data_IF_212562287714
#
_entry.id   IF_212562287714
#
_cell.length_a   1.000
_cell.length_b   1.000
_cell.length_c   1.000
_cell.angle_alpha   90.00
_cell.angle_beta   90.00
_cell.angle_gamma   90.00
#
_symmetry.space_group_name_H-M   'P 1'
#
loop_
_entity.id
_entity.type
_entity.pdbx_description
1 polymer ?
#
# COMPACT_ATOMS: atom_id res chain seq x y z
N UNK A 1 -4.02 -22.75 7.21
CA UNK A 1 -4.49 -22.77 6.09
C UNK A 1 -3.64 -21.08 5.64
N UNK A 2 -2.93 -21.19 4.97
CA UNK A 2 -2.26 -19.96 4.53
C UNK A 2 -2.97 -18.70 3.94
N UNK A 3 -3.37 -17.76 4.81
CA UNK A 3 -3.96 -16.71 4.25
C UNK A 3 -3.59 -15.15 4.22
N UNK A 4 -4.12 -14.48 3.43
CA UNK A 4 -3.20 -12.49 3.70
C UNK A 4 -4.25 -12.06 3.16
N UNK A 5 -4.33 -10.49 3.67
CA UNK A 5 -4.76 -9.15 3.15
C UNK A 5 -4.05 -8.10 3.12
N UNK A 6 -4.09 -7.29 2.36
CA UNK A 6 -3.97 -5.78 2.33
C UNK A 6 -4.83 -5.18 2.65
N UNK A 7 -4.55 -3.83 2.92
CA UNK A 7 -4.81 -2.50 3.16
C UNK A 7 -4.15 -1.65 2.73
N UNK A 8 -4.99 -0.05 2.68
CA UNK A 8 -4.07 0.91 2.11
C UNK A 8 -4.82 1.39 0.74
N UNK A 9 -4.19 3.07 0.75
CA UNK A 9 -4.31 3.34 -0.36
C UNK A 9 -2.78 4.36 -0.75
N UNK A 10 -3.22 4.33 -2.19
CA UNK A 10 -1.95 4.74 -3.15
C UNK A 10 -1.22 5.90 -2.33
N UNK A 11 -1.86 6.99 -2.15
CA UNK A 11 -1.61 8.09 -1.48
C UNK A 11 -1.79 8.64 0.51
N UNK A 12 -2.61 6.93 0.94
CA UNK A 12 -2.47 6.97 2.88
C UNK A 12 -1.26 6.90 3.32
N UNK A 13 -1.20 7.39 4.07
CA UNK A 13 -0.19 6.76 5.03
C UNK A 13 0.74 6.19 4.83
N UNK A 14 0.54 4.86 4.84
CA UNK A 14 1.19 3.13 4.50
C UNK A 14 -0.03 2.48 4.04
N UNK A 15 0.46 1.29 3.51
CA UNK A 15 0.16 0.18 3.35
C UNK A 15 0.23 -0.47 4.31
N UNK A 16 -0.46 -1.35 4.57
CA UNK A 16 -0.34 -3.16 5.73
C UNK A 16 -1.04 -4.22 4.91
N UNK A 17 -0.17 -5.03 5.60
CA UNK A 17 0.18 -6.60 5.01
C UNK A 17 -0.12 -7.69 5.83
N UNK A 18 -1.15 -8.25 5.86
CA UNK A 18 -1.01 -9.54 7.01
C UNK A 18 -1.07 -10.68 6.32
N UNK A 19 -0.19 -11.65 6.60
CA UNK A 19 -0.23 -12.99 6.54
C UNK A 19 -0.53 -13.89 8.48
N UNK A 20 -1.66 -14.97 7.73
CA UNK A 20 -2.13 -15.69 9.03
C UNK A 20 -1.94 -17.20 8.12
N UNK A 21 -1.30 -18.30 9.28
CA UNK A 21 -0.80 -19.56 9.24
C UNK A 21 0.57 -19.82 8.43
N UNK A 22 1.49 -18.65 8.97
CA UNK A 22 2.78 -19.23 8.42
C UNK A 22 3.54 -19.78 9.58
N UNK A 23 4.07 -21.27 9.32
CA UNK A 23 4.73 -22.39 10.14
C UNK A 23 5.81 -20.83 11.33
N UNK A 24 5.99 -21.18 12.59
CA UNK A 24 7.26 -20.77 13.17
C UNK A 24 8.45 -21.35 12.78
N UNK A 25 9.34 -20.61 13.24
CA UNK A 25 10.72 -20.91 12.94
C UNK A 25 11.13 -20.91 11.22
N UNK A 26 10.57 -20.15 10.68
CA UNK A 26 10.69 -19.48 9.21
C UNK A 26 11.53 -18.75 9.64
N UNK A 27 13.17 -18.08 9.23
CA UNK A 27 13.92 -17.53 8.73
C UNK A 27 13.31 -16.12 8.09
N UNK A 28 13.47 -14.68 8.27
CA UNK A 28 12.60 -14.22 7.23
C UNK A 28 13.17 -12.57 8.19
N UNK A 29 13.91 -11.46 7.79
CA UNK A 29 14.20 -10.38 8.60
C UNK A 29 13.82 -8.95 7.03
N UNK A 30 13.36 -7.88 7.87
CA UNK A 30 13.55 -6.75 7.01
C UNK A 30 14.22 -6.30 6.00
N UNK A 31 15.35 -6.96 5.98
CA UNK A 31 16.70 -6.31 4.83
C UNK A 31 15.64 -8.07 3.55
N UNK A 32 15.15 -8.96 3.72
CA UNK A 32 14.59 -9.88 2.83
C UNK A 32 13.59 -9.42 2.06
N UNK A 33 12.53 -8.26 2.90
CA UNK A 33 11.09 -7.93 2.23
C UNK A 33 11.83 -6.55 1.40
N UNK A 34 13.13 -5.64 1.98
CA UNK A 34 13.48 -4.55 1.51
C UNK A 34 13.91 -4.98 0.25
N UNK A 35 14.40 -6.33 0.06
CA UNK A 35 14.90 -6.32 -1.19
C UNK A 35 14.47 -7.02 -2.31
N UNK A 36 13.15 -7.64 -1.51
CA UNK A 36 12.11 -7.73 -2.76
C UNK A 36 10.97 -7.01 -3.55
N UNK A 37 11.14 -5.20 -2.25
CA UNK A 37 10.32 -4.48 -2.75
C UNK A 37 11.07 -3.39 -3.56
N UNK A 38 12.36 -3.71 -3.32
CA UNK A 38 13.46 -2.83 -4.42
C UNK A 38 13.39 -3.67 -5.94
N UNK A 39 13.16 -4.86 -5.73
CA UNK A 39 13.02 -5.43 -6.91
C UNK A 39 11.74 -4.95 -8.27
N UNK A 40 10.99 -4.37 -7.24
CA UNK A 40 9.37 -4.17 -7.43
C UNK A 40 9.74 -3.11 -8.29
N UNK A 41 10.57 -1.76 -7.86
CA UNK A 41 11.17 -0.55 -8.87
C UNK A 41 11.89 -1.06 -10.17
N UNK A 42 12.61 -2.04 -10.09
CA UNK A 42 13.49 -2.47 -11.58
C UNK A 42 12.26 -2.29 -13.11
N UNK A 43 13.05 -2.26 -13.99
CA UNK A 43 12.45 -2.21 -15.44
C UNK A 43 12.80 -0.44 -16.14
N UNK A 44 12.85 -0.57 -17.50
CA UNK A 44 12.67 0.64 -18.50
C UNK A 44 12.32 0.98 -18.33
N UNK A 45 11.45 2.39 -18.36
CA UNK A 45 10.09 3.21 -18.71
C UNK A 45 9.14 3.57 -17.41
N UNK A 46 10.23 2.72 -16.43
CA UNK A 46 9.63 3.12 -14.88
C UNK A 46 9.62 3.98 -14.46
N UNK A 47 7.97 5.04 -14.01
CA UNK A 47 7.97 6.08 -13.51
C UNK A 47 8.70 7.27 -12.89
N UNK A 48 9.22 8.11 -13.20
CA UNK A 48 10.24 9.21 -11.78
C UNK A 48 9.48 8.89 -10.08
N UNK A 49 8.25 8.28 -10.30
CA UNK A 49 8.11 8.49 -8.72
C UNK A 49 8.58 6.96 -8.00
N UNK A 50 8.90 6.31 -8.31
CA UNK A 50 9.57 5.16 -8.06
C UNK A 50 11.05 4.93 -7.88
N UNK A 51 11.70 6.11 -8.16
CA UNK A 51 12.65 6.93 -7.89
C UNK A 51 12.73 7.28 -6.67
N UNK A 52 11.84 8.21 -5.93
CA UNK A 52 11.65 8.90 -4.97
C UNK A 52 10.84 8.22 -3.78
N UNK A 53 10.11 7.60 -4.31
CA UNK A 53 8.88 6.90 -2.90
C UNK A 53 10.04 5.95 -2.36
N UNK A 54 10.69 5.84 -1.49
CA UNK A 54 11.20 5.19 -0.81
C UNK A 54 10.72 4.23 0.35
N UNK A 55 9.54 3.01 -0.15
CA UNK A 55 8.85 1.82 0.91
C UNK A 55 9.53 1.71 1.39
N UNK A 56 9.38 2.33 3.37
CA UNK A 56 9.80 2.13 4.74
C UNK A 56 9.25 0.78 4.90
N UNK A 57 9.84 -0.77 5.38
CA UNK A 57 9.60 -1.48 5.71
C UNK A 57 9.87 -0.91 7.42
N UNK A 58 8.04 -1.56 8.15
CA UNK A 58 8.37 -1.98 9.31
C UNK A 58 7.30 -3.12 9.82
N UNK A 59 8.02 -4.14 10.56
CA UNK A 59 7.44 -5.60 10.94
C UNK A 59 6.93 -4.97 12.47
N UNK A 60 5.63 -5.11 12.65
CA UNK A 60 4.46 -4.75 13.70
C UNK A 60 4.56 -5.88 14.26
N UNK A 61 4.58 -7.03 13.83
CA UNK A 61 4.55 -8.69 14.65
C UNK A 61 4.40 -9.40 13.81
N UNK A 62 4.74 -10.53 14.91
CA UNK A 62 4.86 -11.98 14.19
C UNK A 62 6.15 -12.71 13.85
N UNK A 63 7.31 -11.65 14.02
CA UNK A 63 8.54 -11.95 13.97
C UNK A 63 9.53 -11.73 15.00
N UNK A 64 10.13 -12.59 15.73
CA UNK A 64 10.92 -12.16 16.19
C UNK A 64 12.43 -12.43 16.32
N UNK A 65 13.12 -11.84 16.46
CA UNK A 65 15.09 -11.85 16.55
C UNK A 65 15.20 -12.49 14.57
N UNK A 66 14.55 -12.30 13.73
CA UNK A 66 14.41 -12.87 12.33
C UNK A 66 13.81 -13.81 12.08
N UNK A 67 13.03 -14.30 13.06
CA UNK A 67 12.53 -15.77 12.96
C UNK A 67 10.64 -15.72 13.34
N UNK A 68 10.06 -16.15 12.39
CA UNK A 68 8.48 -16.38 12.55
C UNK A 68 7.99 -16.97 13.82
N UNK A 69 6.72 -16.45 14.05
CA UNK A 69 6.03 -17.05 15.47
C UNK A 69 4.88 -18.01 15.85
N UNK A 70 4.69 -18.25 14.61
CA UNK A 70 3.39 -19.02 14.08
C UNK A 70 2.26 -18.29 14.16
N UNK A 71 2.33 -17.07 14.67
CA UNK A 71 1.19 -16.05 14.57
C UNK A 71 0.70 -15.56 13.78
N UNK A 72 0.06 -14.01 13.44
CA UNK A 72 -0.45 -13.70 11.96
C UNK A 72 1.26 -12.48 12.09
N UNK A 73 1.42 -12.69 11.22
CA UNK A 73 2.90 -11.30 10.91
C UNK A 73 2.19 -10.22 9.99
N UNK A 74 2.46 -9.23 10.78
CA UNK A 74 1.75 -7.71 10.44
C UNK A 74 3.27 -7.00 9.74
N UNK A 75 3.11 -6.79 8.12
CA UNK A 75 4.01 -5.18 8.14
C UNK A 75 3.21 -4.32 7.29
N UNK A 76 3.97 -3.38 7.64
CA UNK A 76 3.94 -2.06 7.06
C UNK A 76 4.81 -1.51 6.42
N UNK A 77 4.20 -0.57 4.69
CA UNK A 77 4.86 -0.48 3.99
C UNK A 77 4.65 1.30 3.86
N UNK A 78 5.34 2.27 4.45
CA UNK A 78 5.51 3.77 4.72
C UNK A 78 5.43 4.57 3.21
N UNK A 79 4.49 5.35 3.52
CA UNK A 79 4.75 6.32 2.13
C UNK A 79 5.31 7.92 2.67
N UNK A 80 6.60 7.79 2.05
CA UNK A 80 7.19 8.92 2.00
C UNK A 80 6.76 10.42 1.39
N UNK A 81 5.64 10.24 0.61
CA UNK A 81 4.67 11.33 0.40
C UNK A 81 3.67 12.00 1.14
N UNK A 82 3.46 11.31 2.00
CA UNK A 82 2.59 11.36 2.79
C UNK A 82 2.05 12.68 3.36
N UNK A 83 3.54 13.46 3.29
CA UNK A 83 3.16 14.77 4.10
C UNK A 83 2.47 15.55 2.89
N UNK A 84 2.31 15.76 1.96
CA UNK A 84 1.69 16.26 0.75
C UNK A 84 -0.01 15.78 0.13
N UNK A 85 0.00 14.73 1.25
CA UNK A 85 -1.88 13.92 0.83
C UNK A 85 -2.53 14.53 2.05
N UNK A 86 -1.51 14.44 3.01
CA UNK A 86 -2.21 14.42 4.75
C UNK A 86 -3.32 15.23 4.94
N UNK A 87 -3.75 16.13 4.20
CA UNK A 87 -4.88 17.03 4.54
C UNK A 87 -6.16 16.16 3.02
N UNK A 88 -6.18 15.98 2.22
CA UNK A 88 -6.44 15.18 0.96
C UNK A 88 -7.07 14.23 1.61
N UNK A 89 -6.29 12.73 2.08
CA UNK A 89 -6.75 11.63 2.35
C UNK A 89 -6.36 11.55 3.53
N UNK A 90 -6.61 12.85 4.50
CA UNK A 90 -6.81 12.61 6.00
C UNK A 90 -8.17 11.38 5.97
N UNK A 91 -7.71 10.69 7.12
CA UNK A 91 -8.82 10.01 7.63
C UNK A 91 -9.83 10.73 8.62
N UNK A 92 -9.46 11.47 9.27
CA UNK A 92 -10.19 12.57 9.88
C UNK A 92 -10.91 13.59 9.29
N UNK A 93 -12.39 14.00 9.41
CA UNK A 93 -12.80 15.09 8.88
C UNK A 93 -12.09 16.61 8.99
N UNK A 94 -11.77 16.78 7.53
CA UNK A 94 -11.10 18.09 7.50
C UNK A 94 -12.27 19.68 6.98
N UNK A 95 -12.39 20.54 7.28
CA UNK A 95 -12.53 21.95 7.10
C UNK A 95 -13.07 21.82 5.95
N UNK A 96 -14.57 22.29 5.22
CA UNK A 96 -14.56 22.36 3.61
C UNK A 96 -13.67 23.48 3.14
N UNK A 97 -13.73 24.49 4.28
CA UNK A 97 -13.02 25.91 3.61
C UNK A 97 -11.65 25.82 3.44
N UNK A 98 -10.57 24.58 4.37
CA UNK A 98 -8.98 23.78 4.50
C UNK A 98 -8.84 23.58 3.43
N UNK A 99 -10.18 22.43 2.77
CA UNK A 99 -9.97 21.60 1.41
C UNK A 99 -10.80 22.81 -0.08
N UNK A 100 -11.47 23.83 0.44
CA UNK A 100 -11.47 24.34 -0.85
C UNK A 100 -10.20 25.18 -1.67
N UNK A 101 -9.00 25.36 -0.90
CA UNK A 101 -8.04 25.83 -1.49
C UNK A 101 -7.14 24.77 -2.15
N UNK A 102 -7.64 23.66 -1.89
CA UNK A 102 -6.07 22.66 -2.39
C UNK A 102 -6.46 22.18 -3.85
N UNK A 103 -6.05 22.41 -4.67
CA UNK A 103 -5.84 22.09 -6.06
C UNK A 103 -5.91 20.48 -5.98
N UNK A 104 -5.33 19.94 -5.27
CA UNK A 104 -5.13 18.38 -5.45
C UNK A 104 -6.24 17.89 -4.25
N UNK A 105 -6.89 18.23 -3.91
CA UNK A 105 -8.30 17.87 -3.64
C UNK A 105 -9.44 17.82 -4.48
N UNK A 106 -9.17 18.74 -5.66
CA UNK A 106 -10.18 18.97 -6.88
C UNK A 106 -11.34 17.68 -7.32
N UNK A 107 -12.32 16.95 -7.35
CA UNK A 107 -12.91 16.01 -7.89
C UNK A 107 -12.56 15.81 -9.08
N UNK A 108 -12.18 14.04 -9.50
CA UNK A 108 -11.85 13.75 -10.17
C UNK A 108 -13.01 12.68 -11.40
N UNK A 109 -13.53 13.71 -12.00
CA UNK A 109 -15.00 13.67 -12.90
C UNK A 109 -14.98 12.72 -14.07
N UNK A 110 -13.82 12.42 -14.66
CA UNK A 110 -13.30 12.32 -16.18
C UNK A 110 -12.45 10.79 -16.08
N UNK A 111 -13.32 9.25 -15.97
CA UNK A 111 -13.26 8.13 -15.73
C UNK A 111 -11.87 7.63 -16.96
N UNK A 112 -10.90 7.21 -16.40
CA UNK A 112 -10.02 6.85 -17.57
C UNK A 112 -10.11 5.07 -17.68
N UNK A 113 -10.05 5.39 -19.60
CA UNK A 113 -10.16 3.85 -20.24
C UNK A 113 -9.27 3.00 -19.99
N UNK A 114 -9.94 1.72 -19.53
CA UNK A 114 -8.64 0.47 -19.24
C UNK A 114 -8.77 0.55 -17.52
N UNK A 115 -8.96 1.55 -16.37
CA UNK A 115 -9.29 1.55 -15.12
C UNK A 115 -10.51 1.68 -14.51
N UNK A 116 -10.03 1.32 -12.64
CA UNK A 116 -11.31 0.49 -12.07
C UNK A 116 -12.13 2.45 -12.53
N UNK A 117 -12.09 3.27 -12.82
CA UNK A 117 -12.17 4.51 -12.36
C UNK A 117 -13.95 4.87 -12.40
N UNK A 118 -14.43 4.36 -13.59
CA UNK A 118 -16.26 4.32 -14.31
C UNK A 118 -16.99 3.36 -13.56
N UNK A 119 -16.35 2.19 -13.71
CA UNK A 119 -17.07 1.06 -13.06
C UNK A 119 -17.29 1.28 -11.40
N UNK A 120 -16.65 2.01 -10.89
CA UNK A 120 -16.06 1.56 -9.19
C UNK A 120 -17.14 2.68 -9.23
N UNK A 121 -17.03 4.02 -9.42
CA UNK A 121 -17.55 5.37 -9.25
C UNK A 121 -19.31 4.91 -9.50
N UNK A 122 -19.88 3.82 -10.39
CA UNK A 122 -21.16 3.44 -10.41
C UNK A 122 -21.49 2.33 -9.89
N UNK A 123 -20.34 1.71 -9.13
CA UNK A 123 -20.80 0.64 -8.15
C UNK A 123 -21.01 0.74 -6.89
N UNK A 124 -19.77 1.74 -6.29
CA UNK A 124 -19.71 3.03 -4.98
C UNK A 124 -20.84 3.98 -4.70
N UNK A 125 -21.15 4.81 -5.98
CA UNK A 125 -22.28 5.50 -5.75
C UNK A 125 -20.94 7.09 -5.54
N UNK A 126 -20.27 6.95 -6.65
CA UNK A 126 -19.27 8.17 -6.36
C UNK A 126 -19.18 9.12 -7.03
N UNK A 127 -18.92 10.17 -7.12
CA UNK A 127 -18.90 11.50 -8.19
C UNK A 127 -17.59 11.53 -8.26
N UNK A 128 -17.14 11.07 -7.35
CA UNK A 128 -15.07 11.06 -7.36
C UNK A 128 -14.40 10.34 -7.84
N UNK A 129 -13.67 9.84 -8.71
CA UNK A 129 -12.80 8.62 -8.99
C UNK A 129 -11.87 8.31 -8.03
N UNK A 130 -11.41 9.68 -7.16
CA UNK A 130 -10.44 9.44 -6.08
C UNK A 130 -10.67 8.05 -5.06
N UNK A 131 -11.40 7.98 -4.72
CA UNK A 131 -11.79 7.06 -3.74
C UNK A 131 -11.61 5.45 -4.10
N UNK A 132 -11.60 5.31 -5.80
CA UNK A 132 -11.87 4.51 -6.07
C UNK A 132 -10.19 4.19 -6.66
N UNK A 133 -9.39 4.88 -7.74
CA UNK A 133 -8.51 5.00 -7.87
C UNK A 133 -7.26 4.60 -6.91
N UNK A 134 -7.10 5.27 -6.02
CA UNK A 134 -6.72 5.13 -4.68
C UNK A 134 -6.29 3.65 -4.13
N UNK A 135 -7.44 3.00 -4.07
CA UNK A 135 -7.18 1.72 -3.60
C UNK A 135 -6.88 0.66 -4.54
N UNK A 136 -7.85 1.13 -6.41
CA UNK A 136 -7.12 0.41 -7.38
C UNK A 136 -5.97 0.53 -7.88
N UNK A 137 -4.97 1.21 -7.39
CA UNK A 137 -3.72 1.66 -7.98
C UNK A 137 -2.82 0.15 -7.65
N UNK A 138 -1.60 0.22 -8.55
CA UNK A 138 -1.04 -0.78 -8.47
C UNK A 138 0.47 -0.60 -7.38
N UNK A 139 0.06 0.70 -6.79
CA UNK A 139 0.91 0.53 -5.75
C UNK A 139 0.47 -0.17 -4.20
N UNK A 140 -0.56 -0.79 -4.45
CA UNK A 140 -0.79 -1.75 -3.47
C UNK A 140 -0.14 -3.08 -3.51
N UNK A 141 0.64 -3.30 -4.95
CA UNK A 141 1.41 -4.63 -5.08
C UNK A 141 2.53 -4.69 -4.03
N UNK A 142 2.82 -3.78 -3.36
CA UNK A 142 4.15 -3.38 -2.90
C UNK A 142 3.69 -4.36 -1.67
N UNK A 143 2.43 -4.22 -0.96
CA UNK A 143 2.07 -4.96 0.10
C UNK A 143 1.94 -6.33 -0.26
N UNK A 144 1.65 -6.85 -1.20
CA UNK A 144 2.01 -8.47 -1.86
C UNK A 144 3.37 -8.97 -2.22
N UNK A 145 4.01 -7.68 -2.83
CA UNK A 145 5.11 -8.46 -2.77
C UNK A 145 5.92 -8.34 -1.08
N UNK A 146 6.01 -7.34 0.21
CA UNK A 146 6.59 -8.14 1.43
C UNK A 146 5.83 -9.34 1.59
N UNK A 147 4.69 -9.64 1.44
CA UNK A 147 3.61 -10.92 1.86
C UNK A 147 4.63 -11.87 0.85
N UNK A 148 5.05 -11.82 -0.27
CA UNK A 148 5.21 -12.94 -1.24
C UNK A 148 6.94 -12.93 -0.44
N UNK A 149 7.49 -12.31 0.02
CA UNK A 149 8.97 -12.43 0.45
C UNK A 149 9.19 -13.25 1.87
N UNK A 150 7.52 -13.13 2.39
CA UNK A 150 7.55 -14.39 3.75
C UNK A 150 7.00 -15.66 3.09
N UNK A 151 6.54 -15.71 2.13
CA UNK A 151 6.20 -16.95 1.70
C UNK A 151 7.60 -17.41 1.13
N UNK A 152 8.10 -16.83 -0.22
CA UNK A 152 9.48 -16.98 -0.69
C UNK A 152 10.00 -17.79 0.91
N UNK A 153 10.67 -17.27 1.63
CA UNK A 153 11.23 -17.26 2.89
C UNK A 153 11.04 -18.45 3.35
N UNK A 154 9.58 -18.51 3.41
CA UNK A 154 8.99 -21.08 3.48
C UNK A 154 9.09 -21.34 2.75
N UNK A 155 9.31 -21.38 1.43
CA UNK A 155 9.65 -22.47 0.32
C UNK A 155 11.14 -22.78 -0.10
#
# INVERSE_FOLDING_TARGET
>A
MLRWLTAGESHGPALSAIVEGVPAHVKVTSKDLDFHLARRRLGVGRGARQNFEADQISILGGIRHGVTQGGPISIQVGNTEWPKWEKVMSADPVDAAELAGLGRNAPLTRPRPGHADLVGMQKYDFDDARPILERASARETAARVALGAVARAFL
#
